data_IF_886585271039
#
_entry.id   IF_886585271039
#
_cell.length_a   1.000
_cell.length_b   1.000
_cell.length_c   1.000
_cell.angle_alpha   90.00
_cell.angle_beta   90.00
_cell.angle_gamma   90.00
#
_symmetry.space_group_name_H-M   'P 1'
#
loop_
_entity.id
_entity.type
_entity.pdbx_description
1 polymer ?
#
# COMPACT_ATOMS: atom_id res chain seq x y z
N UNK A 1 2.81 -13.96 4.90
CA UNK A 1 2.01 -15.61 4.76
C UNK A 1 2.78 -16.06 4.56
N UNK A 2 3.87 -16.25 3.57
CA UNK A 2 4.59 -17.35 2.78
C UNK A 2 5.95 -17.42 3.86
N UNK A 3 5.78 -17.18 4.82
CA UNK A 3 7.01 -17.32 5.77
C UNK A 3 6.66 -18.33 6.75
N UNK A 4 4.55 -18.37 6.69
CA UNK A 4 4.06 -19.83 7.82
C UNK A 4 3.57 -18.41 8.64
N UNK A 5 3.36 -17.44 8.94
CA UNK A 5 2.44 -16.63 9.51
C UNK A 5 1.22 -16.66 9.67
N UNK A 6 0.26 -16.56 10.92
CA UNK A 6 -1.31 -16.68 10.75
C UNK A 6 -1.45 -15.25 9.69
N UNK A 7 -2.58 -15.07 8.80
CA UNK A 7 -2.88 -14.79 7.94
C UNK A 7 -3.74 -13.29 8.05
N UNK A 8 -4.35 -13.43 9.26
CA UNK A 8 -5.28 -12.03 9.98
C UNK A 8 -3.87 -11.52 10.69
N UNK A 9 -3.35 -12.24 11.66
CA UNK A 9 -2.21 -11.57 12.22
C UNK A 9 -1.48 -10.57 11.10
N UNK A 10 -0.98 -11.03 9.56
CA UNK A 10 -0.52 -10.76 8.75
C UNK A 10 -1.30 -9.49 7.94
N UNK A 11 -2.63 -9.18 8.08
CA UNK A 11 -3.24 -8.65 7.68
C UNK A 11 -2.97 -7.37 8.81
N UNK A 12 -3.31 -7.16 10.39
CA UNK A 12 -3.29 -6.28 10.81
C UNK A 12 -2.06 -5.81 10.99
N UNK A 13 -0.76 -6.56 11.38
CA UNK A 13 0.57 -5.98 10.93
C UNK A 13 0.80 -4.79 9.55
N UNK A 14 0.49 -5.49 8.66
CA UNK A 14 1.26 -4.76 7.24
C UNK A 14 -0.50 -3.79 6.44
N UNK A 15 -1.61 -3.92 7.06
CA UNK A 15 -2.61 -2.95 6.49
C UNK A 15 -3.21 -2.44 7.57
N UNK A 16 -4.12 -2.71 8.46
CA UNK A 16 -4.54 -2.70 9.49
C UNK A 16 -4.10 -1.70 10.30
N UNK A 17 -2.86 -1.55 10.82
CA UNK A 17 -1.97 -0.66 11.83
C UNK A 17 -1.63 0.60 11.01
N UNK A 18 -1.35 0.80 9.43
CA UNK A 18 -1.33 1.69 8.74
C UNK A 18 -1.84 2.66 8.82
N UNK A 19 -3.06 2.74 9.02
CA UNK A 19 -4.09 3.87 9.23
C UNK A 19 -3.25 4.66 10.50
N UNK A 20 -3.62 3.78 11.79
CA UNK A 20 -2.70 4.63 12.98
C UNK A 20 -1.27 5.40 12.40
N UNK A 21 -0.32 4.44 11.86
CA UNK A 21 0.95 5.13 11.64
C UNK A 21 0.70 6.91 10.28
N UNK A 22 -0.25 6.61 9.55
CA UNK A 22 -0.70 7.56 8.64
C UNK A 22 -1.21 8.84 9.22
N UNK A 23 -2.27 8.69 10.40
CA UNK A 23 -3.06 9.50 11.03
C UNK A 23 -1.97 10.08 12.06
N UNK A 24 -1.07 9.67 12.44
CA UNK A 24 0.30 10.13 13.19
C UNK A 24 1.16 11.11 12.44
N UNK A 25 1.53 10.59 11.15
CA UNK A 25 2.29 11.21 10.36
C UNK A 25 1.27 12.84 9.90
N UNK A 26 0.35 12.38 9.46
CA UNK A 26 -0.59 14.06 8.91
C UNK A 26 -1.03 15.14 9.94
N UNK A 27 -1.16 14.32 11.03
CA UNK A 27 -1.41 15.22 12.14
C UNK A 27 -0.25 16.16 12.70
N UNK A 28 1.27 15.19 12.60
CA UNK A 28 2.09 15.40 13.77
C UNK A 28 3.53 15.75 12.62
N UNK A 29 3.46 15.45 11.33
CA UNK A 29 4.40 15.13 10.99
C UNK A 29 5.52 13.91 10.98
N UNK A 30 6.64 13.45 10.61
CA UNK A 30 7.41 12.12 10.75
C UNK A 30 7.60 12.31 11.80
N UNK A 31 8.42 13.33 12.92
CA UNK A 31 8.90 13.28 13.74
C UNK A 31 8.07 13.44 14.99
N UNK A 32 6.72 13.68 15.09
CA UNK A 32 5.13 13.28 15.91
C UNK A 32 4.71 11.99 15.78
N UNK A 33 5.17 11.43 15.03
CA UNK A 33 4.71 9.94 14.33
C UNK A 33 6.11 8.94 15.37
N UNK A 34 7.61 9.60 14.78
CA UNK A 34 8.20 8.77 15.29
C UNK A 34 8.49 8.56 17.06
N UNK A 35 8.00 9.64 17.51
CA UNK A 35 8.09 10.43 19.03
C UNK A 35 6.78 9.47 19.70
N UNK A 36 5.86 9.29 18.89
CA UNK A 36 4.48 8.60 19.39
C UNK A 36 4.74 6.73 19.21
N UNK A 37 5.56 6.18 18.62
CA UNK A 37 6.08 5.15 18.36
C UNK A 37 7.27 4.73 19.49
N UNK A 38 7.38 3.05 19.87
CA UNK A 38 8.10 2.60 20.24
C UNK A 38 9.98 2.80 20.13
N UNK A 39 11.14 3.17 20.72
CA UNK A 39 12.11 3.12 20.49
C UNK A 39 12.62 2.14 19.38
N UNK A 40 11.99 1.14 19.63
CA UNK A 40 12.12 -0.64 18.71
C UNK A 40 11.63 -0.07 17.60
N UNK A 41 10.50 0.33 17.20
CA UNK A 41 9.77 0.41 16.04
C UNK A 41 10.84 2.30 15.52
N UNK A 42 11.13 2.90 15.76
CA UNK A 42 11.83 4.00 15.23
C UNK A 42 13.48 3.75 15.06
N UNK A 43 14.28 2.94 16.17
CA UNK A 43 15.04 2.19 15.59
C UNK A 43 14.92 1.55 14.37
N UNK A 44 14.12 0.83 14.40
CA UNK A 44 13.82 -0.40 12.97
C UNK A 44 13.30 0.61 11.92
N UNK A 45 12.71 1.46 11.94
CA UNK A 45 12.62 2.47 10.80
C UNK A 45 13.66 2.72 10.48
N UNK A 46 14.43 3.38 11.16
CA UNK A 46 15.99 4.60 10.33
C UNK A 46 16.84 3.49 9.99
N UNK A 47 17.15 2.08 10.48
CA UNK A 47 18.15 1.29 9.91
C UNK A 47 17.28 0.43 9.12
N UNK A 48 15.87 -0.07 8.63
CA UNK A 48 15.31 -1.05 7.77
C UNK A 48 14.84 -0.40 6.84
N UNK A 49 14.00 0.81 6.85
CA UNK A 49 13.10 1.50 5.90
C UNK A 49 14.23 1.65 4.56
N UNK A 50 15.08 2.24 4.54
CA UNK A 50 16.05 2.48 3.46
C UNK A 50 16.91 1.43 2.92
N UNK A 51 16.41 -0.18 3.08
CA UNK A 51 16.45 -0.99 2.58
C UNK A 51 15.66 -1.76 1.93
N UNK A 52 14.79 -1.39 2.25
CA UNK A 52 12.89 -1.64 1.52
C UNK A 52 12.54 -0.59 0.65
N UNK A 53 12.72 0.41 0.99
CA UNK A 53 12.73 1.59 -0.15
C UNK A 53 14.01 2.37 0.18
N UNK A 54 14.50 2.05 -1.18
CA UNK A 54 16.20 2.39 -1.28
C UNK A 54 16.43 2.87 -3.18
N UNK A 55 17.66 3.02 -3.29
CA UNK A 55 17.93 4.05 -4.70
C UNK A 55 16.93 3.79 -5.87
N UNK A 56 17.35 1.91 -5.79
CA UNK A 56 16.72 1.20 -6.79
C UNK A 56 14.39 2.01 -7.27
N UNK A 57 14.66 1.57 -6.24
CA UNK A 57 12.65 2.57 -6.05
C UNK A 57 12.97 3.83 -6.59
N UNK A 58 14.01 4.91 -6.12
CA UNK A 58 13.92 6.19 -6.57
C UNK A 58 14.12 5.74 -7.88
N UNK A 59 14.87 5.31 -8.42
CA UNK A 59 15.67 5.32 -9.97
C UNK A 59 14.16 4.81 -10.65
N UNK A 60 13.44 4.26 -10.51
CA UNK A 60 11.66 3.79 -10.79
C UNK A 60 10.94 5.21 -10.71
N UNK A 61 10.81 5.53 -9.64
CA UNK A 61 10.06 7.16 -9.16
C UNK A 61 10.01 7.86 -10.93
N UNK A 62 11.79 8.07 -10.65
CA UNK A 62 12.36 8.94 -11.58
C UNK A 62 11.69 8.39 -13.09
N UNK A 63 11.81 7.42 -13.64
CA UNK A 63 11.35 6.77 -14.98
C UNK A 63 9.67 6.85 -15.01
N UNK A 64 8.91 6.58 -13.95
CA UNK A 64 7.43 6.58 -14.03
C UNK A 64 7.08 8.55 -14.15
N UNK A 65 7.93 9.26 -13.94
CA UNK A 65 7.56 10.68 -13.89
C UNK A 65 8.26 11.07 -14.72
N UNK A 66 8.89 10.43 -15.96
CA UNK A 66 9.40 11.08 -17.08
C UNK A 66 8.81 10.29 -18.03
N UNK A 67 8.16 9.19 -18.05
CA UNK A 67 6.51 8.85 -18.62
C UNK A 67 5.30 9.42 -18.79
N UNK A 68 5.13 9.89 -17.54
CA UNK A 68 4.20 10.79 -17.27
C UNK A 68 4.56 12.07 -17.93
N UNK A 69 5.35 12.69 -17.89
CA UNK A 69 6.12 13.92 -18.88
C UNK A 69 6.23 14.06 -19.62
N UNK A 70 6.88 12.60 -20.91
CA UNK A 70 6.79 12.38 -22.15
C UNK A 70 5.11 11.73 -22.57
N UNK A 71 4.12 11.75 -21.52
CA UNK A 71 2.99 11.40 -22.09
C UNK A 71 2.75 10.15 -22.59
N UNK A 72 3.83 9.36 -22.25
CA UNK A 72 3.80 7.81 -23.01
C UNK A 72 2.70 7.22 -21.92
N UNK A 73 2.61 7.91 -21.08
CA UNK A 73 1.47 6.47 -19.53
C UNK A 73 0.28 7.40 -20.15
N UNK A 74 0.14 8.76 -20.76
CA UNK A 74 -1.22 8.54 -21.15
C UNK A 74 -1.76 8.17 -22.61
N UNK A 75 -0.71 7.61 -23.21
CA UNK A 75 -1.13 7.19 -24.63
C UNK A 75 -1.19 6.12 -24.48
N UNK A 76 -0.44 5.15 -23.27
CA UNK A 76 -0.89 3.84 -23.13
C UNK A 76 -2.40 3.58 -22.63
N UNK A 77 -2.63 4.81 -21.81
CA UNK A 77 -4.06 4.55 -20.71
C UNK A 77 -5.30 4.59 -22.01
N UNK A 78 -5.09 5.80 -22.75
CA UNK A 78 -5.56 6.01 -24.24
C UNK A 78 -6.01 5.13 -25.36
N UNK A 79 -5.12 4.25 -25.61
CA UNK A 79 -5.35 2.70 -26.41
C UNK A 79 -5.85 1.37 -25.73
N UNK A 80 -5.19 1.62 -24.53
CA UNK A 80 -5.97 0.34 -23.11
C UNK A 80 -7.72 1.14 -23.51
N UNK A 81 -8.00 2.22 -23.08
CA UNK A 81 -9.58 2.60 -22.85
C UNK A 81 -10.12 1.91 -24.61
N UNK A 82 -9.50 2.49 -25.54
CA UNK A 82 -10.03 2.72 -27.11
C UNK A 82 -10.05 0.80 -26.87
N UNK A 83 -8.92 0.54 -26.80
CA UNK A 83 -9.37 -1.45 -26.93
C UNK A 83 -10.26 -2.19 -26.12
N UNK A 84 -11.07 -1.39 -25.28
CA UNK A 84 -12.23 -2.14 -24.27
C UNK A 84 -11.64 -2.02 -22.86
N UNK A 85 -10.56 -2.03 -22.33
CA UNK A 85 -9.72 -2.27 -20.95
C UNK A 85 -9.74 -3.59 -20.89
N UNK A 86 -9.61 -4.34 -21.40
CA UNK A 86 -9.98 -5.42 -21.46
C UNK A 86 -8.15 -6.01 -20.29
N UNK A 87 -7.30 -5.70 -20.37
CA UNK A 87 -5.92 -5.70 -19.60
C UNK A 87 -6.23 -5.08 -18.02
N UNK A 88 -6.78 -3.78 -18.30
CA UNK A 88 -7.30 -3.13 -17.12
C UNK A 88 -8.31 -3.88 -16.53
N UNK A 89 -9.32 -4.59 -16.67
CA UNK A 89 -10.51 -5.28 -16.21
C UNK A 89 -9.56 -6.24 -15.52
N UNK A 90 -8.87 -7.12 -16.29
CA UNK A 90 -7.91 -8.35 -15.88
C UNK A 90 -7.39 -8.59 -14.58
N UNK A 91 -6.60 -6.93 -14.63
CA UNK A 91 -5.62 -6.82 -13.63
C UNK A 91 -6.89 -6.55 -12.12
N UNK A 92 -7.88 -5.71 -12.16
CA UNK A 92 -8.92 -5.47 -11.12
C UNK A 92 -9.00 -6.68 -10.94
N UNK A 93 -9.78 -7.77 -11.47
CA UNK A 93 -9.89 -8.27 -11.33
C UNK A 93 -9.17 -9.56 -10.07
N UNK A 94 -7.97 -9.65 -10.69
CA UNK A 94 -6.85 -10.17 -9.83
C UNK A 94 -6.73 -9.53 -8.75
N UNK A 95 -6.80 -8.65 -8.30
CA UNK A 95 -6.12 -7.52 -7.42
C UNK A 95 -7.97 -7.62 -6.08
N UNK A 96 -8.63 -7.80 -6.82
CA UNK A 96 -9.80 -7.58 -6.34
C UNK A 96 -10.01 -9.41 -5.49
N UNK A 97 -9.21 -10.65 -6.25
CA UNK A 97 -9.49 -11.68 -5.94
C UNK A 97 -8.10 -11.91 -4.75
N UNK A 98 -7.54 -10.93 -4.60
CA UNK A 98 -6.16 -10.91 -3.46
C UNK A 98 -6.31 -11.50 -2.07
N UNK A 99 -5.92 -12.51 -1.51
CA UNK A 99 -6.18 -13.07 -0.09
C UNK A 99 -6.17 -11.62 0.84
N UNK A 100 -5.58 -10.88 0.52
CA UNK A 100 -5.56 -9.25 1.66
C UNK A 100 -7.32 -9.32 1.66
N UNK A 101 -7.75 -9.19 1.04
CA UNK A 101 -9.41 -8.68 0.77
C UNK A 101 -10.27 -9.52 1.28
N UNK A 102 -9.86 -10.90 1.25
CA UNK A 102 -10.84 -12.23 1.20
C UNK A 102 -10.69 -11.54 3.31
N UNK A 103 -9.47 -12.12 3.76
CA UNK A 103 -9.04 -12.10 5.01
C UNK A 103 -9.73 -10.11 5.68
N UNK A 104 -9.23 -9.30 5.15
CA UNK A 104 -10.15 -8.40 5.58
C UNK A 104 -11.08 -7.90 5.70
N UNK A 105 -11.84 -7.98 4.96
CA UNK A 105 -12.77 -8.19 4.72
C UNK A 105 -14.22 -8.87 6.31
N UNK A 106 -13.56 -10.19 6.25
CA UNK A 106 -13.91 -10.96 7.70
C UNK A 106 -13.67 -10.14 9.14
N UNK A 107 -12.11 -9.84 8.80
CA UNK A 107 -11.95 -8.83 9.87
C UNK A 107 -12.44 -7.58 10.03
N UNK A 108 -12.55 -7.37 9.29
CA UNK A 108 -13.69 -5.78 9.11
C UNK A 108 -14.51 -5.80 9.78
N UNK A 109 -15.42 -6.93 9.44
CA UNK A 109 -16.77 -7.54 9.88
C UNK A 109 -16.92 -7.67 11.40
N UNK A 110 -15.67 -7.93 12.35
CA UNK A 110 -15.88 -7.87 13.19
C UNK A 110 -15.59 -6.60 13.99
N UNK A 111 -15.48 -5.61 13.42
CA UNK A 111 -14.86 -4.37 13.77
C UNK A 111 -16.55 -3.34 13.91
N UNK A 112 -17.60 -3.25 14.97
CA UNK A 112 -18.43 -2.42 14.59
C UNK A 112 -18.22 -1.14 14.77
N UNK A 113 -17.23 -0.26 14.52
CA UNK A 113 -16.69 1.38 14.24
C UNK A 113 -16.09 0.99 12.79
N UNK A 114 -16.17 0.10 12.01
CA UNK A 114 -15.74 0.05 10.93
C UNK A 114 -17.52 0.10 9.89
N UNK A 115 -17.54 1.45 9.13
CA UNK A 115 -18.19 0.62 7.53
C UNK A 115 -17.58 -0.06 6.43
N UNK A 116 -18.55 -0.98 6.19
CA UNK A 116 -17.79 -2.17 5.64
C UNK A 116 -18.13 -2.10 3.91
N UNK A 117 -19.30 -1.26 4.24
CA UNK A 117 -20.32 -0.71 2.20
C UNK A 117 -19.58 0.06 1.37
N UNK A 118 -19.89 -0.52 0.12
CA UNK A 118 -18.77 0.89 -0.65
C UNK A 118 -19.62 0.51 -1.67
#
# INVERSE_FOLDING_TARGET
VEAGYDSRLAYFECLHEMKLIVDLMYEKGLSGMRYSVSNTAEYGDYSRGKRVIGDASRQEMKKILAEIQSGEFAREWIAENQAGQESFLRMREQEAGHRIEREGKEIRSMMDWIETDF
#
